data_IF_067653762108
#
_entry.id   IF_067653762108
#
_cell.length_a   1.000
_cell.length_b   1.000
_cell.length_c   1.000
_cell.angle_alpha   90.00
_cell.angle_beta   90.00
_cell.angle_gamma   90.00
#
_symmetry.space_group_name_H-M   'P 1'
#
loop_
_entity.id
_entity.type
_entity.pdbx_description
1 polymer ?
#
# COMPACT_ATOMS: atom_id res chain seq x y z
N UNK A 1 2.27 -26.23 -1.48
CA UNK A 1 1.66 -25.01 -0.84
C UNK A 1 0.62 -24.45 -1.89
N UNK A 2 -0.25 -24.25 -2.65
CA UNK A 2 -0.77 -23.06 -3.39
C UNK A 2 -0.78 -21.63 -2.59
N UNK A 3 0.35 -21.35 -3.71
CA UNK A 3 0.72 -19.58 -3.40
C UNK A 3 -0.78 -18.85 -3.21
N UNK A 4 -0.66 -18.52 -2.01
CA UNK A 4 -1.73 -17.91 -1.82
C UNK A 4 -1.44 -16.31 -1.59
N UNK A 5 -2.47 -15.73 -3.00
CA UNK A 5 -2.22 -14.14 -3.46
C UNK A 5 -1.49 -13.17 -1.91
N UNK A 6 -0.96 -12.69 -2.46
CA UNK A 6 -0.19 -12.06 -0.98
C UNK A 6 -0.67 -10.77 -1.28
N UNK A 7 -1.56 -9.74 -0.11
CA UNK A 7 -2.12 -8.59 -0.50
C UNK A 7 -1.34 -7.66 0.64
N UNK A 8 -1.47 -6.83 0.31
CA UNK A 8 -0.94 -5.41 1.15
C UNK A 8 -1.83 -5.06 2.29
N UNK A 9 -1.30 -4.89 3.35
CA UNK A 9 -2.56 -3.81 4.33
C UNK A 9 -1.70 -2.82 5.54
N UNK A 10 -2.05 -2.29 5.23
CA UNK A 10 -1.94 -1.07 5.84
C UNK A 10 -2.59 -1.43 7.93
N UNK A 11 -1.62 -1.24 9.04
CA UNK A 11 -1.87 -1.84 9.79
C UNK A 11 -2.06 -0.72 10.99
N UNK A 12 -3.58 -0.11 11.50
CA UNK A 12 -3.68 0.78 12.15
C UNK A 12 -3.96 0.49 13.55
N UNK A 13 -4.07 -0.79 13.86
CA UNK A 13 -4.28 -1.40 15.58
C UNK A 13 -3.78 -2.64 15.62
N UNK A 14 -3.28 -2.87 16.31
CA UNK A 14 -2.88 -4.38 17.37
C UNK A 14 -3.30 -4.12 18.75
N UNK A 15 -3.91 -5.75 18.41
CA UNK A 15 -4.27 -6.13 19.71
C UNK A 15 -3.59 -7.75 20.44
N UNK A 16 -3.81 -7.91 21.56
CA UNK A 16 -4.09 -9.62 21.82
C UNK A 16 -4.87 -9.54 22.78
N UNK A 17 -5.30 -11.22 22.89
CA UNK A 17 -6.53 -11.71 23.26
C UNK A 17 -6.24 -12.29 24.70
N UNK A 18 -7.25 -12.66 25.00
CA UNK A 18 -7.06 -13.59 26.59
C UNK A 18 -6.41 -14.91 26.48
N UNK A 19 -6.56 -15.31 25.28
CA UNK A 19 -6.24 -16.70 24.99
C UNK A 19 -4.83 -16.59 23.98
N UNK A 20 -3.94 -15.41 24.04
CA UNK A 20 -2.53 -15.48 24.11
C UNK A 20 -2.50 -15.03 22.40
N UNK A 21 -3.69 -14.84 21.67
CA UNK A 21 -3.44 -14.77 20.18
C UNK A 21 -3.26 -13.16 19.84
N UNK A 22 -2.83 -12.43 19.19
CA UNK A 22 -2.32 -11.14 18.09
C UNK A 22 -2.90 -11.29 16.86
N UNK A 23 -3.52 -9.80 17.47
CA UNK A 23 -4.59 -9.50 15.56
C UNK A 23 -3.67 -7.97 15.09
N UNK A 24 -3.88 -7.57 14.19
CA UNK A 24 -4.22 -6.46 13.82
C UNK A 24 -5.41 -6.08 13.11
N UNK A 25 -5.79 -4.98 12.18
CA UNK A 25 -7.08 -4.37 12.12
C UNK A 25 -6.46 -3.09 11.16
N UNK A 26 -7.08 -3.07 9.79
CA UNK A 26 -6.85 -1.95 8.74
C UNK A 26 -7.05 -2.21 7.71
N UNK A 27 -6.92 -1.28 6.59
CA UNK A 27 -7.50 -1.61 5.21
C UNK A 27 -6.11 -2.08 4.24
N UNK A 28 -6.76 -3.05 3.59
CA UNK A 28 -6.06 -3.42 2.29
C UNK A 28 -5.95 -2.62 0.79
N UNK A 29 -4.61 -3.11 0.36
CA UNK A 29 -4.87 -2.46 -0.75
C UNK A 29 -4.57 -3.32 -1.90
N UNK A 30 -5.57 -2.94 -3.10
CA UNK A 30 -5.56 -3.48 -4.52
C UNK A 30 -5.31 -3.19 -5.18
N UNK A 31 -4.70 -4.06 -6.24
CA UNK A 31 -3.94 -3.89 -7.54
C UNK A 31 -4.70 -3.38 -8.71
N UNK A 32 -4.41 -2.80 -9.95
CA UNK A 32 -5.16 -2.92 -11.36
C UNK A 32 -5.83 -4.05 -11.37
N UNK A 33 -5.28 -4.82 -11.05
CA UNK A 33 -5.77 -6.40 -11.96
C UNK A 33 -7.22 -6.74 -10.90
N UNK A 34 -7.47 -5.96 -9.47
CA UNK A 34 -8.51 -6.60 -9.28
C UNK A 34 -9.99 -5.23 -9.49
N UNK A 35 -9.42 -4.26 -10.19
CA UNK A 35 -10.70 -3.15 -10.09
C UNK A 35 -10.80 -2.95 -11.45
N UNK A 36 -12.12 -2.26 -11.96
CA UNK A 36 -12.13 -2.16 -13.48
C UNK A 36 -12.07 -0.48 -13.81
N UNK A 37 -11.16 -1.00 -15.01
CA UNK A 37 -10.69 0.16 -15.33
C UNK A 37 -10.82 0.46 -16.82
N UNK A 38 -10.68 1.83 -17.84
CA UNK A 38 -11.23 1.91 -19.04
C UNK A 38 -9.31 1.31 -19.88
N UNK A 39 -10.15 0.84 -21.14
CA UNK A 39 -8.68 0.02 -21.61
C UNK A 39 -7.92 0.67 -22.00
N UNK A 40 -8.02 1.88 -22.29
CA UNK A 40 -6.96 2.73 -22.16
C UNK A 40 -6.27 3.64 -21.03
N UNK A 41 -6.18 3.03 -19.71
CA UNK A 41 -5.75 3.56 -18.37
C UNK A 41 -4.27 2.82 -18.67
N UNK A 42 -3.37 3.57 -18.01
CA UNK A 42 -2.23 3.32 -17.68
C UNK A 42 -1.98 3.36 -16.31
N UNK A 43 -1.20 2.71 -16.17
CA UNK A 43 -0.78 2.52 -14.45
C UNK A 43 0.42 2.74 -13.86
N UNK A 44 0.91 3.25 -13.16
CA UNK A 44 2.01 3.34 -12.18
C UNK A 44 2.53 1.50 -12.42
N UNK A 45 3.92 1.63 -12.58
CA UNK A 45 4.79 0.10 -11.99
C UNK A 45 4.52 0.08 -10.33
N UNK A 46 4.17 -0.80 -10.12
CA UNK A 46 3.87 -0.94 -8.61
C UNK A 46 2.44 0.19 -8.18
N UNK A 47 1.85 0.10 -8.64
CA UNK A 47 0.25 0.90 -8.58
C UNK A 47 -0.15 -0.03 -7.79
N UNK A 48 -1.14 0.99 -6.82
CA UNK A 48 -1.88 -0.01 -5.49
C UNK A 48 -2.99 0.79 -5.17
N UNK A 49 -3.77 0.68 -4.51
CA UNK A 49 -5.37 1.18 -4.35
C UNK A 49 -5.87 1.07 -3.30
N UNK A 50 -6.08 2.42 -2.34
CA UNK A 50 -6.00 2.26 -0.94
C UNK A 50 -7.41 1.44 -0.81
N UNK A 51 -8.03 0.24 0.03
CA UNK A 51 -9.53 0.11 0.03
C UNK A 51 -10.53 0.92 0.47
N UNK A 52 -11.32 0.94 0.04
CA UNK A 52 -12.65 1.10 1.43
C UNK A 52 -13.26 0.44 2.53
N UNK A 53 -12.50 -0.96 1.88
CA UNK A 53 -12.60 -2.23 2.88
C UNK A 53 -11.84 -1.82 4.13
N UNK A 54 -11.95 -2.20 5.56
CA UNK A 54 -11.06 -2.78 6.47
C UNK A 54 -11.29 -4.30 6.92
N UNK A 55 -10.66 -4.71 7.72
CA UNK A 55 -10.54 -5.84 8.51
C UNK A 55 -9.76 -6.64 9.02
N UNK A 56 -10.00 -7.16 10.41
CA UNK A 56 -8.95 -7.82 11.49
C UNK A 56 -8.45 -9.43 11.25
N UNK A 57 -7.00 -9.37 11.31
CA UNK A 57 -6.09 -10.32 10.60
C UNK A 57 -5.25 -10.85 11.67
N UNK A 58 -5.29 -11.88 11.61
CA UNK A 58 -4.35 -13.05 12.85
C UNK A 58 -2.66 -12.38 12.57
N UNK A 59 -1.52 -11.81 13.28
CA UNK A 59 -0.46 -11.46 13.15
C UNK A 59 0.32 -12.88 12.52
N UNK A 60 0.09 -13.93 12.83
CA UNK A 60 1.08 -14.90 12.16
C UNK A 60 0.26 -15.01 10.66
N UNK A 61 -0.38 -13.94 10.24
CA UNK A 61 -0.93 -14.22 8.60
C UNK A 61 0.38 -13.17 8.28
N UNK A 62 1.29 -12.23 8.75
CA UNK A 62 2.07 -11.31 7.97
C UNK A 62 3.16 -12.02 7.66
N UNK A 63 4.01 -12.06 6.45
CA UNK A 63 5.10 -12.62 5.80
C UNK A 63 6.28 -11.64 5.74
N UNK A 64 6.22 -10.53 5.47
CA UNK A 64 6.89 -9.47 5.62
C UNK A 64 6.77 -8.17 5.67
N UNK A 65 7.20 -6.93 5.90
CA UNK A 65 6.74 -5.59 5.47
C UNK A 65 7.48 -4.96 4.15
N UNK A 66 6.30 -4.14 3.54
CA UNK A 66 7.04 -3.27 2.37
C UNK A 66 6.28 -1.61 2.67
N UNK A 67 6.58 -1.04 1.95
CA UNK A 67 6.50 0.71 1.95
C UNK A 67 5.53 0.95 1.09
N UNK A 68 4.30 1.42 1.08
CA UNK A 68 3.21 2.50 0.38
C UNK A 68 3.15 3.50 0.02
N UNK A 69 3.98 4.30 -0.86
CA UNK A 69 3.90 5.38 -0.73
C UNK A 69 3.11 6.88 -1.14
N UNK A 70 2.63 7.76 -1.11
CA UNK A 70 1.28 8.60 -1.87
C UNK A 70 2.69 9.16 -3.21
N UNK A 71 2.13 9.74 -3.97
CA UNK A 71 2.68 10.33 -5.37
C UNK A 71 3.90 11.01 -4.57
N UNK A 72 3.90 12.11 -3.58
CA UNK A 72 4.83 12.75 -3.11
C UNK A 72 6.02 12.34 -2.64
N UNK A 73 5.68 11.28 -1.77
CA UNK A 73 6.66 10.54 -1.10
C UNK A 73 7.16 9.79 -2.34
N UNK A 74 6.63 9.23 -3.27
CA UNK A 74 7.16 8.52 -4.10
C UNK A 74 8.76 8.91 -4.94
N UNK A 75 7.97 10.22 -5.52
CA UNK A 75 8.71 11.13 -5.90
C UNK A 75 10.44 11.57 -5.31
N UNK A 76 10.30 11.23 -4.03
CA UNK A 76 11.19 12.04 -3.23
C UNK A 76 12.14 11.48 -2.33
N UNK A 77 11.58 10.42 -1.97
CA UNK A 77 12.02 9.45 -1.23
C UNK A 77 11.66 7.89 -1.39
N UNK A 78 13.01 7.09 -0.55
CA UNK A 78 12.92 5.85 0.03
C UNK A 78 13.01 5.26 1.45
N UNK A 79 11.91 4.51 2.14
CA UNK A 79 12.77 3.94 3.10
C UNK A 79 13.91 3.00 3.20
N UNK A 80 14.79 2.98 3.44
CA UNK A 80 16.51 2.62 3.33
C UNK A 80 16.19 1.00 3.26
N UNK A 81 15.56 0.74 4.88
CA UNK A 81 15.76 -0.72 4.72
C UNK A 81 14.19 -1.61 4.25
N UNK A 82 13.66 -0.77 3.33
CA UNK A 82 12.67 -1.62 2.41
C UNK A 82 13.62 -1.81 0.95
N UNK A 83 13.28 -2.74 0.43
CA UNK A 83 13.77 -3.44 -0.92
C UNK A 83 13.05 -2.77 -2.43
N UNK A 84 13.58 -2.15 -3.38
CA UNK A 84 12.69 -1.45 -4.10
C UNK A 84 11.85 -2.16 -4.82
N UNK A 85 11.56 -3.77 -4.60
CA UNK A 85 10.56 -4.24 -5.49
C UNK A 85 9.62 -4.74 -4.53
N UNK A 86 9.33 -3.78 -3.13
CA UNK A 86 8.31 -3.90 -2.00
C UNK A 86 8.20 -2.76 -1.98
N UNK A 87 8.43 -1.43 -2.81
CA UNK A 87 7.71 -0.02 -2.56
C UNK A 87 7.06 0.32 -3.88
N UNK A 88 5.96 0.52 -3.43
CA UNK A 88 4.54 0.66 -3.70
C UNK A 88 4.06 2.01 -3.98
N UNK A 89 3.43 2.12 -5.18
CA UNK A 89 2.72 3.85 -5.15
C UNK A 89 1.45 4.03 -5.23
N UNK A 90 0.88 5.01 -4.30
CA UNK A 90 -0.86 4.76 -4.40
C UNK A 90 -1.03 6.28 -4.44
N UNK A 91 -1.96 6.40 -5.24
CA UNK A 91 -2.59 7.63 -5.59
C UNK A 91 -4.10 8.13 -5.43
N UNK A 92 -4.50 6.69 -5.78
CA UNK A 92 -6.50 6.89 -5.17
C UNK A 92 -6.57 5.76 -4.35
N UNK A 93 -7.91 6.22 -4.17
CA UNK A 93 -8.77 4.84 -3.11
C UNK A 93 -9.69 4.24 -4.53
N UNK A 94 -9.72 2.93 -4.09
CA UNK A 94 -11.01 2.59 -4.36
C UNK A 94 -11.66 1.91 -3.51
N UNK A 95 -13.36 2.37 -3.75
CA UNK A 95 -14.64 2.30 -3.12
C UNK A 95 -15.01 0.99 -4.00
N UNK A 96 -15.21 -0.19 -3.30
CA UNK A 96 -15.38 -1.58 -3.47
C UNK A 96 -16.85 -1.94 -3.78
N UNK A 97 -17.62 -0.51 -2.84
CA UNK A 97 -19.08 -0.63 -2.49
C UNK A 97 -19.57 0.40 -4.68
N UNK A 98 -19.19 0.97 -4.14
CA UNK A 98 -19.74 1.82 -5.17
C UNK A 98 -19.09 1.41 -6.56
N UNK A 99 -17.96 0.79 -6.70
CA UNK A 99 -17.01 -0.07 -7.73
C UNK A 99 -16.39 1.70 -8.39
N UNK A 100 -15.93 2.74 -7.63
CA UNK A 100 -15.73 4.29 -7.81
C UNK A 100 -13.71 4.26 -7.33
N UNK A 101 -13.17 4.64 -8.47
CA UNK A 101 -11.89 5.13 -8.44
C UNK A 101 -11.58 6.35 -7.24
N UNK A 102 -11.59 7.00 -6.25
CA UNK A 102 -11.56 8.54 -6.18
C UNK A 102 -10.27 8.98 -5.59
N UNK A 103 -9.43 9.74 -5.64
CA UNK A 103 -8.26 10.68 -5.04
C UNK A 103 -8.04 10.66 -3.85
N UNK A 104 -6.78 10.03 -3.00
CA UNK A 104 -6.27 10.03 -1.82
C UNK A 104 -6.84 11.68 -1.02
N UNK A 105 -7.04 11.61 0.01
CA UNK A 105 -7.42 13.39 0.74
C UNK A 105 -6.32 14.05 0.58
N UNK A 106 -5.96 15.24 1.05
CA UNK A 106 -4.85 16.42 0.70
C UNK A 106 -3.60 15.71 1.06
N UNK A 107 -4.00 15.28 2.39
CA UNK A 107 -3.16 15.24 3.58
C UNK A 107 -2.52 13.42 2.98
N UNK A 108 -2.93 13.19 1.80
CA UNK A 108 -2.29 11.47 1.63
C UNK A 108 -2.89 10.63 2.37
N UNK A 109 -2.05 9.26 2.03
CA UNK A 109 -2.14 8.15 2.79
C UNK A 109 -1.76 8.76 4.41
N UNK A 110 -3.01 7.93 5.47
CA UNK A 110 -2.73 7.91 6.75
C UNK A 110 -1.56 7.85 7.22
N UNK A 111 -1.21 8.59 8.38
CA UNK A 111 0.18 8.66 9.04
C UNK A 111 0.26 8.39 10.23
N UNK A 112 0.99 7.65 11.04
CA UNK A 112 0.95 7.29 12.22
C UNK A 112 1.91 8.52 13.29
N UNK A 113 1.60 8.97 14.42
CA UNK A 113 2.87 9.71 14.66
C UNK A 113 3.02 8.53 15.72
N UNK A 114 4.10 8.16 16.34
CA UNK A 114 4.28 7.14 17.30
C UNK A 114 5.13 8.12 18.41
N UNK A 115 5.29 7.41 19.79
CA UNK A 115 5.80 7.90 20.67
C UNK A 115 7.18 8.22 20.76
N UNK A 116 7.80 8.89 21.39
CA UNK A 116 10.15 9.03 21.56
C UNK A 116 10.50 7.98 21.62
N UNK A 117 10.07 6.85 21.92
CA UNK A 117 10.65 6.04 22.32
C UNK A 117 10.52 4.69 20.84
N UNK A 118 10.06 4.70 19.67
CA UNK A 118 9.92 4.54 18.64
C UNK A 118 11.33 4.77 17.93
N UNK A 119 12.33 4.10 17.52
CA UNK A 119 13.35 4.38 16.39
C UNK A 119 12.41 5.41 15.32
N UNK A 120 12.58 5.95 14.28
CA UNK A 120 12.14 6.50 13.15
C UNK A 120 12.68 5.68 12.34
N UNK A 121 12.09 5.66 10.90
CA UNK A 121 12.71 4.45 9.38
C UNK A 121 13.71 6.11 9.23
N UNK A 122 14.47 5.74 8.63
CA UNK A 122 15.63 6.10 7.87
C UNK A 122 15.20 6.32 6.96
N UNK A 123 15.26 7.81 6.16
CA UNK A 123 14.40 8.04 4.83
C UNK A 123 15.70 8.23 3.96
N UNK A 124 16.14 7.87 2.88
CA UNK A 124 16.63 8.40 1.66
C UNK A 124 15.92 9.29 0.86
N UNK A 125 16.45 10.58 0.49
CA UNK A 125 15.85 11.56 0.36
C UNK A 125 16.56 11.68 -1.34
N UNK A 126 15.83 11.65 -2.03
CA UNK A 126 16.62 11.84 -3.66
C UNK A 126 17.22 13.51 -3.90
N UNK A 127 18.04 13.29 -4.44
CA UNK A 127 18.63 15.06 -4.89
C UNK A 127 17.93 15.46 -5.77
N UNK A 128 16.84 14.61 -6.74
CA UNK A 128 16.02 15.46 -7.53
C UNK A 128 15.17 14.51 -7.40
N UNK A 129 14.01 15.15 -8.05
CA UNK A 129 12.44 14.55 -8.23
C UNK A 129 12.25 13.55 -9.24
N UNK A 130 11.77 12.26 -9.32
CA UNK A 130 11.89 11.11 -9.93
C UNK A 130 10.83 11.57 -11.27
N UNK A 131 10.49 10.81 -12.06
CA UNK A 131 9.58 11.16 -13.24
C UNK A 131 9.06 9.11 -13.35
N UNK A 132 7.96 8.71 -12.36
CA UNK A 132 7.30 7.75 -12.84
C UNK A 132 6.68 7.51 -13.32
N UNK A 133 7.27 6.14 -14.84
CA UNK A 133 6.60 6.21 -15.83
C UNK A 133 5.23 5.16 -15.96
N UNK A 134 4.24 5.27 -16.24
CA UNK A 134 2.94 4.55 -16.69
C UNK A 134 3.19 3.40 -17.85
N UNK A 135 2.62 2.44 -17.23
CA UNK A 135 2.37 1.24 -18.25
C UNK A 135 0.98 0.73 -18.67
N UNK A 136 0.56 0.11 -19.77
CA UNK A 136 -0.53 -0.63 -19.81
C UNK A 136 -0.83 -1.70 -18.61
N UNK A 137 -2.12 -1.68 -18.39
CA UNK A 137 -2.56 -2.91 -17.16
C UNK A 137 -1.61 -4.48 -17.94
N UNK A 138 -1.12 -5.07 -16.50
CA UNK A 138 -0.55 -6.19 -17.80
C UNK A 138 -1.25 -7.41 -17.67
N UNK A 139 -2.50 -7.18 -17.80
CA UNK A 139 -3.61 -7.98 -18.24
C UNK A 139 -4.05 -7.65 -19.36
N UNK A 140 -4.16 -6.53 -20.29
CA UNK A 140 -4.05 -6.37 -21.75
C UNK A 140 -2.85 -6.80 -22.85
N UNK A 141 -1.82 -7.35 -22.13
CA UNK A 141 -1.07 -7.99 -23.08
C UNK A 141 -0.41 -9.39 -23.12
N UNK A 142 -1.97 -9.87 -22.22
CA UNK A 142 -1.94 -11.59 -22.72
C UNK A 142 -3.17 -11.84 -23.30
#
# INVERSE_FOLDING_TARGET
AEGGKQIIAQIDTIWDTKDGKCYFHGPWFVTPSEIPYSPNKLFYKQEVFLSSLEDANPIVSIIGKCAVLDFNEYISSRPTEIPECDVFICSSMYDEINHQITKLPSEGLKKYSHSPTVTEDEMYFFPRLINPQKEPSPQLTK
#
